data_IF_324891888578
#
_entry.id   IF_324891888578
#
_cell.length_a   1.000
_cell.length_b   1.000
_cell.length_c   1.000
_cell.angle_alpha   90.00
_cell.angle_beta   90.00
_cell.angle_gamma   90.00
#
_symmetry.space_group_name_H-M   'P 1'
#
loop_
_entity.id
_entity.type
_entity.pdbx_description
1 polymer ?
#
# COMPACT_ATOMS: atom_id res chain seq x y z
N UNK A 1 3.26 6.91 8.77
CA UNK A 1 3.82 5.76 8.05
C UNK A 1 5.53 6.50 8.29
N UNK A 2 6.18 4.96 8.95
CA UNK A 2 7.56 5.30 8.86
C UNK A 2 8.59 5.67 7.64
N UNK A 3 9.16 6.79 7.56
CA UNK A 3 10.37 7.26 6.87
C UNK A 3 11.36 6.65 6.50
N UNK A 4 11.85 6.16 7.52
CA UNK A 4 12.78 5.44 7.55
C UNK A 4 13.13 3.77 8.14
N UNK A 5 12.50 3.19 7.15
CA UNK A 5 12.48 1.93 6.84
C UNK A 5 13.98 1.15 6.78
N UNK A 6 14.81 0.70 7.58
CA UNK A 6 15.63 0.86 7.76
C UNK A 6 15.74 -1.46 7.01
N UNK A 7 16.91 -1.27 5.96
CA UNK A 7 17.04 -2.50 6.18
C UNK A 7 18.91 -3.17 6.09
N UNK A 8 18.92 -4.20 7.05
CA UNK A 8 20.13 -4.81 7.54
C UNK A 8 21.05 -3.50 7.93
N UNK A 9 20.82 -2.73 8.86
CA UNK A 9 21.49 -1.75 9.61
C UNK A 9 21.74 -0.57 8.45
N UNK A 10 20.84 -0.10 7.28
CA UNK A 10 21.29 0.86 5.97
C UNK A 10 20.09 1.35 6.17
N UNK A 11 19.40 2.38 6.27
CA UNK A 11 18.42 3.77 6.14
C UNK A 11 18.65 4.00 4.20
N UNK A 12 17.58 3.51 3.58
CA UNK A 12 17.86 3.77 1.64
C UNK A 12 16.98 5.51 1.49
N UNK A 13 16.45 5.69 2.65
CA UNK A 13 15.97 7.20 2.28
C UNK A 13 16.27 8.15 3.09
N UNK A 14 16.12 9.28 2.27
CA UNK A 14 16.38 10.90 3.05
C UNK A 14 14.70 11.33 2.68
N UNK A 15 14.57 11.95 4.09
CA UNK A 15 13.24 12.82 3.79
C UNK A 15 13.41 13.85 3.32
N UNK A 16 12.77 14.44 2.31
CA UNK A 16 12.74 15.97 1.38
C UNK A 16 11.63 16.45 2.28
N UNK A 17 10.51 16.55 2.26
CA UNK A 17 9.94 17.03 2.95
C UNK A 17 9.04 16.15 3.32
N UNK A 18 8.07 16.99 4.35
CA UNK A 18 6.22 16.27 5.05
C UNK A 18 5.49 16.95 5.33
N UNK A 19 4.52 17.19 5.21
CA UNK A 19 3.41 18.04 6.13
C UNK A 19 1.45 17.10 6.31
N UNK A 20 0.63 17.69 6.60
CA UNK A 20 -0.32 17.62 6.33
C UNK A 20 -1.33 18.39 5.59
N UNK A 21 -2.24 17.16 5.14
CA UNK A 21 -3.62 17.99 4.61
C UNK A 21 -4.97 17.98 5.68
N UNK A 22 -5.95 18.29 5.26
CA UNK A 22 -6.65 18.56 5.98
C UNK A 22 -7.58 17.33 6.44
N UNK A 23 -7.50 16.47 6.05
CA UNK A 23 -7.77 15.00 6.37
C UNK A 23 -6.43 14.00 6.78
N UNK A 24 -5.28 14.21 6.58
CA UNK A 24 -4.05 13.73 6.30
C UNK A 24 -3.39 13.77 6.41
N UNK A 25 -1.64 13.37 6.24
CA UNK A 25 -0.78 13.61 5.79
C UNK A 25 -0.14 13.23 4.69
N UNK A 26 1.11 13.90 4.01
CA UNK A 26 2.07 13.43 3.71
C UNK A 26 3.27 13.34 3.76
N UNK A 27 4.41 12.59 2.90
CA UNK A 27 5.87 12.38 2.91
C UNK A 27 6.28 12.65 1.44
N UNK A 28 7.48 13.03 1.46
CA UNK A 28 8.02 13.08 0.40
C UNK A 28 9.58 12.74 0.72
N UNK A 29 9.58 11.51 0.31
CA UNK A 29 11.70 10.91 0.14
C UNK A 29 12.30 10.60 -1.18
N UNK A 30 13.50 10.68 -0.53
CA UNK A 30 14.29 10.19 -2.12
C UNK A 30 15.03 8.86 -1.52
N UNK A 31 15.29 8.58 -2.32
CA UNK A 31 16.44 7.11 -2.22
C UNK A 31 17.81 7.90 -2.28
N UNK A 32 18.52 7.52 -1.33
CA UNK A 32 20.09 8.09 -1.60
C UNK A 32 20.61 7.79 -2.07
N UNK A 33 20.77 6.60 -2.98
CA UNK A 33 21.82 5.60 -3.94
C UNK A 33 21.06 6.42 -5.72
N UNK A 34 20.22 5.35 -5.99
CA UNK A 34 19.32 5.87 -7.11
C UNK A 34 18.19 7.42 -7.11
N UNK A 35 18.68 8.08 -6.61
CA UNK A 35 18.04 9.66 -6.56
C UNK A 35 16.42 9.53 -6.82
N UNK A 36 15.69 8.58 -6.76
CA UNK A 36 14.50 8.09 -6.91
C UNK A 36 13.62 8.95 -5.63
N UNK A 37 12.84 9.83 -6.05
CA UNK A 37 11.73 10.50 -5.28
C UNK A 37 10.60 9.43 -5.57
N UNK A 38 10.20 9.44 -4.08
CA UNK A 38 9.01 8.86 -3.68
C UNK A 38 7.53 9.97 -2.99
N UNK A 39 6.80 9.73 -3.37
CA UNK A 39 5.58 10.96 -2.99
C UNK A 39 4.50 10.10 -2.34
N UNK A 40 4.27 9.87 -1.10
CA UNK A 40 3.57 8.86 -0.09
C UNK A 40 2.09 10.24 0.28
N UNK A 41 0.87 10.39 0.18
CA UNK A 41 -0.22 10.55 1.03
C UNK A 41 -1.29 9.83 1.14
N UNK A 42 -1.49 9.88 3.00
CA UNK A 42 -2.60 9.39 3.72
C UNK A 42 -3.83 9.98 4.24
N UNK A 43 -4.97 9.13 4.19
CA UNK A 43 -5.91 9.93 5.18
C UNK A 43 -6.57 8.77 6.07
N UNK A 44 -7.79 9.30 7.29
CA UNK A 44 -7.77 8.23 7.68
C UNK A 44 -9.27 8.99 7.70
N UNK A 45 -10.55 8.38 7.89
CA UNK A 45 -12.17 8.52 8.00
C UNK A 45 -12.29 7.70 9.37
N UNK A 46 -13.78 8.28 9.94
CA UNK A 46 -14.20 7.58 11.43
C UNK A 46 -15.51 7.69 11.11
N UNK A 47 -15.67 6.59 11.45
CA UNK A 47 -16.91 6.09 10.39
C UNK A 47 -17.98 5.30 11.98
N UNK A 48 -19.25 5.87 12.32
CA UNK A 48 -19.94 5.06 13.27
C UNK A 48 -19.85 6.31 14.56
N UNK A 49 -18.48 7.05 14.99
CA UNK A 49 -18.69 7.98 15.62
C UNK A 49 -17.84 9.17 15.32
N UNK A 50 -18.73 10.58 16.65
CA UNK A 50 -17.82 11.75 15.78
C UNK A 50 -17.06 11.83 16.74
N UNK A 51 -15.63 12.32 16.02
CA UNK A 51 -14.29 12.37 16.90
C UNK A 51 -13.32 13.46 15.90
N UNK A 52 -12.23 13.76 16.18
CA UNK A 52 -11.24 14.75 16.25
C UNK A 52 -9.74 14.01 15.74
N UNK A 53 -9.58 14.06 14.46
CA UNK A 53 -8.39 13.55 14.56
C UNK A 53 -7.08 14.96 14.21
N UNK A 54 -6.27 14.42 14.04
CA UNK A 54 -5.12 15.19 14.17
C UNK A 54 -3.94 14.35 13.88
N UNK A 55 -2.84 15.27 13.05
CA UNK A 55 -1.69 14.97 12.34
C UNK A 55 -0.91 15.40 12.96
N UNK A 56 0.04 14.66 13.45
CA UNK A 56 1.19 14.21 14.35
C UNK A 56 2.73 14.39 12.84
N UNK A 57 3.14 15.54 13.49
CA UNK A 57 4.55 15.85 12.30
C UNK A 57 5.36 15.17 12.88
N UNK A 58 5.77 14.37 13.66
CA UNK A 58 7.24 13.62 13.83
C UNK A 58 7.59 13.60 12.98
N UNK A 59 9.45 13.98 12.75
CA UNK A 59 10.50 13.89 11.53
C UNK A 59 10.57 12.85 10.80
N UNK A 60 9.85 12.45 9.65
CA UNK A 60 10.08 11.09 9.17
C UNK A 60 8.84 10.13 9.55
N UNK A 61 8.45 10.56 10.57
CA UNK A 61 7.29 9.81 11.15
C UNK A 61 6.03 10.29 10.73
N UNK A 62 5.21 11.21 9.91
CA UNK A 62 3.97 11.48 10.02
C UNK A 62 2.83 10.57 10.32
N UNK A 63 2.10 10.39 11.26
CA UNK A 63 0.77 10.11 12.24
C UNK A 63 -0.09 10.63 12.18
N UNK A 64 -1.26 9.85 12.10
CA UNK A 64 -2.42 10.23 12.50
C UNK A 64 -3.07 9.99 14.10
N UNK A 65 -3.50 10.48 14.64
CA UNK A 65 -4.17 10.26 16.09
C UNK A 65 -5.36 10.28 15.81
N UNK A 66 -6.64 9.61 16.05
CA UNK A 66 -7.71 9.66 16.20
C UNK A 66 -7.97 9.82 17.48
N UNK A 67 -9.15 10.34 17.93
CA UNK A 67 -10.10 10.53 19.52
C UNK A 67 -11.62 10.79 19.44
N UNK A 68 -11.87 9.76 20.05
CA UNK A 68 -13.57 9.84 19.97
C UNK A 68 -14.47 8.81 20.89
N UNK A 69 -15.28 9.13 21.97
CA UNK A 69 -15.84 8.73 22.65
C UNK A 69 -16.94 7.57 22.06
N UNK A 70 -16.67 6.48 23.19
CA UNK A 70 -17.59 5.09 22.47
C UNK A 70 -18.80 4.56 23.40
N UNK A 71 -19.65 3.87 23.21
CA UNK A 71 -20.60 3.58 24.46
C UNK A 71 -20.10 1.53 23.56
N UNK A 72 -20.82 1.06 25.15
CA UNK A 72 -20.50 -0.41 25.15
C UNK A 72 -21.26 -1.10 23.78
N UNK A 73 -21.58 -1.67 22.78
CA UNK A 73 -21.76 -2.60 21.61
C UNK A 73 -22.12 -2.04 20.40
N UNK A 74 -21.15 -0.49 20.76
CA UNK A 74 -21.08 0.55 19.17
C UNK A 74 -20.02 -0.32 18.74
N UNK A 75 -20.51 0.10 17.28
CA UNK A 75 -19.82 -0.41 15.87
C UNK A 75 -18.43 0.83 15.41
N UNK A 76 -17.53 1.13 15.57
CA UNK A 76 -16.65 2.16 14.67
C UNK A 76 -15.72 1.20 13.86
N UNK A 77 -15.64 2.21 12.65
CA UNK A 77 -14.77 2.10 11.83
C UNK A 77 -13.69 3.17 11.52
N UNK A 78 -12.57 2.65 11.36
CA UNK A 78 -11.47 3.22 10.90
C UNK A 78 -10.92 3.18 9.57
N UNK A 79 -11.18 3.85 8.75
CA UNK A 79 -10.75 3.76 7.13
C UNK A 79 -9.31 4.67 7.17
N UNK A 80 -8.55 3.65 6.39
CA UNK A 80 -7.37 4.34 6.51
C UNK A 80 -6.75 4.16 4.60
N UNK A 81 -6.83 5.45 4.06
CA UNK A 81 -6.16 4.88 2.53
C UNK A 81 -5.12 5.99 2.59
N UNK A 82 -4.41 5.32 1.91
CA UNK A 82 -2.72 5.85 0.94
C UNK A 82 -2.52 5.56 -0.43
N UNK A 83 -1.90 6.34 -0.47
CA UNK A 83 -0.87 6.70 -1.88
C UNK A 83 0.15 6.46 -2.14
N UNK A 84 0.59 6.35 -2.88
CA UNK A 84 1.85 5.90 -3.31
C UNK A 84 2.90 6.08 -4.59
N UNK A 85 3.77 7.00 -5.03
CA UNK A 85 3.85 7.25 -6.66
C UNK A 85 5.23 7.16 -6.44
N UNK A 86 6.02 7.18 -7.67
CA UNK A 86 7.75 7.07 -7.56
C UNK A 86 7.73 7.97 -9.04
N UNK A 87 9.43 8.87 -8.90
CA UNK A 87 9.40 9.51 -10.09
C UNK A 87 9.93 8.59 -11.25
N UNK A 88 9.88 7.44 -11.16
CA UNK A 88 9.85 6.49 -12.12
C UNK A 88 8.55 6.70 -12.95
N UNK A 89 7.64 6.61 -12.33
CA UNK A 89 6.63 6.73 -12.69
C UNK A 89 5.73 7.90 -13.60
N UNK A 90 5.79 8.95 -12.76
CA UNK A 90 5.74 10.36 -12.70
C UNK A 90 6.73 10.76 -12.65
N UNK A 91 6.24 12.21 -13.26
CA UNK A 91 7.63 13.33 -12.87
C UNK A 91 7.60 14.17 -11.27
N UNK A 92 6.27 14.65 -11.15
CA UNK A 92 6.00 14.61 -9.69
C UNK A 92 4.91 14.07 -8.73
N UNK A 93 5.96 13.00 -8.18
CA UNK A 93 5.08 11.77 -7.30
C UNK A 93 4.08 11.94 -6.12
N UNK A 94 4.64 13.58 -5.32
CA UNK A 94 3.98 14.23 -4.32
C UNK A 94 2.67 14.43 -4.81
N UNK A 95 2.52 15.50 -5.87
CA UNK A 95 1.63 15.86 -6.78
C UNK A 95 0.64 14.83 -6.84
N UNK A 96 1.02 13.80 -7.15
CA UNK A 96 0.81 12.85 -7.83
C UNK A 96 -0.15 12.10 -6.59
N UNK A 97 0.05 11.40 -5.52
CA UNK A 97 -0.30 11.21 -4.41
C UNK A 97 -0.84 11.73 -3.50
N UNK A 98 -1.03 13.18 -3.54
CA UNK A 98 -1.76 14.37 -2.98
C UNK A 98 -3.12 14.58 -4.20
N UNK A 99 -3.34 14.31 -5.62
CA UNK A 99 -4.04 14.74 -6.22
C UNK A 99 -5.00 13.19 -6.39
N UNK A 100 -4.19 12.02 -6.06
CA UNK A 100 -4.78 10.60 -6.24
C UNK A 100 -5.77 10.36 -4.97
N UNK A 101 -5.10 10.87 -3.84
CA UNK A 101 -5.92 10.52 -2.34
C UNK A 101 -7.36 11.50 -2.47
N UNK A 102 -7.11 12.87 -2.72
CA UNK A 102 -8.30 13.56 -3.22
C UNK A 102 -9.49 13.11 -3.63
N UNK A 103 -9.19 12.52 -5.00
CA UNK A 103 -10.25 11.63 -5.86
C UNK A 103 -10.67 10.25 -5.61
N UNK A 104 -10.00 10.09 -4.88
CA UNK A 104 -10.16 7.95 -4.07
C UNK A 104 -11.99 7.90 -3.45
N UNK A 105 -12.27 7.39 -3.49
CA UNK A 105 -13.82 7.12 -3.08
C UNK A 105 -13.25 6.13 -1.58
N UNK A 106 -14.77 6.01 -0.82
CA UNK A 106 -14.24 5.05 0.34
C UNK A 106 -14.08 4.20 0.16
N UNK A 107 -13.70 3.50 1.40
CA UNK A 107 -13.00 1.75 1.26
C UNK A 107 -14.22 1.12 0.46
N UNK A 108 -15.40 1.32 0.78
CA UNK A 108 -16.24 -0.15 0.16
C UNK A 108 -16.07 -0.05 -0.99
N UNK A 109 -16.60 1.04 -1.98
CA UNK A 109 -16.14 1.46 -3.45
C UNK A 109 -14.94 0.80 -3.98
N UNK A 110 -13.86 1.21 -3.33
CA UNK A 110 -12.36 0.21 -3.42
C UNK A 110 -12.16 -0.96 -3.47
N UNK A 111 -12.88 -1.84 -2.33
CA UNK A 111 -12.83 -3.29 -2.13
C UNK A 111 -13.25 -3.89 -3.29
N UNK A 112 -14.81 -3.39 -3.27
CA UNK A 112 -15.99 -3.55 -4.25
C UNK A 112 -15.09 -3.49 -5.88
N UNK A 113 -14.24 -2.35 -6.00
CA UNK A 113 -13.72 -2.59 -7.29
C UNK A 113 -12.20 -3.43 -7.39
N UNK A 114 -11.76 -3.92 -6.06
CA UNK A 114 -10.26 -4.66 -6.22
C UNK A 114 -11.24 -6.20 -6.08
N UNK A 115 -12.32 -6.52 -5.39
CA UNK A 115 -12.62 -7.93 -5.74
C UNK A 115 -13.24 -8.00 -7.17
N UNK A 116 -13.89 -7.21 -8.06
CA UNK A 116 -14.01 -7.30 -9.32
C UNK A 116 -12.78 -7.78 -9.64
N UNK A 117 -12.18 -6.92 -9.87
CA UNK A 117 -10.67 -7.19 -10.67
C UNK A 117 -10.02 -8.68 -10.23
N UNK A 118 -10.04 -9.15 -9.14
CA UNK A 118 -10.17 -10.24 -8.43
C UNK A 118 -10.86 -11.23 -9.31
N UNK A 119 -11.98 -11.13 -9.38
CA UNK A 119 -12.93 -12.00 -9.82
C UNK A 119 -12.32 -12.44 -11.22
N UNK A 120 -12.42 -11.32 -12.19
CA UNK A 120 -11.90 -12.00 -13.27
C UNK A 120 -10.48 -12.32 -13.61
N UNK A 121 -9.25 -12.02 -12.88
CA UNK A 121 -8.00 -12.79 -12.95
C UNK A 121 -8.50 -14.44 -12.34
N UNK A 122 -9.42 -15.01 -11.25
CA UNK A 122 -9.50 -16.05 -10.69
C UNK A 122 -10.38 -16.70 -12.07
N UNK A 123 -11.35 -16.18 -12.29
CA UNK A 123 -11.98 -16.66 -14.00
C UNK A 123 -10.64 -17.24 -15.14
N UNK A 124 -9.99 -16.79 -15.23
CA UNK A 124 -9.03 -17.22 -16.16
C UNK A 124 -7.21 -17.98 -15.37
N UNK A 125 -6.97 -17.94 -13.80
CA UNK A 125 -6.54 -19.03 -13.53
C UNK A 125 -6.74 -19.98 -12.24
N UNK A 126 -7.93 -19.36 -11.58
CA UNK A 126 -8.61 -20.68 -10.99
C UNK A 126 -8.37 -22.38 -11.41
N UNK A 127 -8.22 -23.22 -10.62
CA UNK A 127 -8.08 -24.54 -10.56
C UNK A 127 -8.57 -25.48 -9.64
N UNK A 128 -9.80 -25.98 -10.06
CA UNK A 128 -10.62 -26.86 -8.91
C UNK A 128 -10.38 -28.38 -8.66
N UNK A 129 -10.21 -28.79 -7.17
CA UNK A 129 -9.11 -29.76 -6.68
C UNK A 129 -10.59 -30.22 -6.11
N UNK A 130 -11.08 -31.08 -6.69
CA UNK A 130 -12.42 -32.09 -5.93
C UNK A 130 -11.91 -33.21 -5.26
N UNK A 131 -12.22 -33.78 -3.85
CA UNK A 131 -12.17 -34.37 -2.70
C UNK A 131 -11.07 -34.06 -2.00
N UNK A 132 -10.34 -33.08 -2.10
CA UNK A 132 -9.06 -32.60 -1.25
C UNK A 132 -9.20 -30.73 -0.92
N UNK A 133 -9.71 -30.88 0.51
CA UNK A 133 -9.64 -29.36 0.28
C UNK A 133 -8.21 -28.69 0.85
N UNK A 134 -7.49 -29.45 1.15
CA UNK A 134 -6.19 -29.25 1.59
C UNK A 134 -5.16 -28.61 0.02
N UNK A 135 -5.19 -29.61 -0.97
CA UNK A 135 -4.88 -29.47 -1.79
C UNK A 135 -5.50 -27.98 -2.37
N UNK A 136 -6.83 -27.86 -2.49
CA UNK A 136 -7.80 -26.90 -3.28
C UNK A 136 -6.99 -25.50 -2.67
N UNK A 137 -6.90 -25.47 -1.36
CA UNK A 137 -6.55 -24.28 -0.73
C UNK A 137 -4.78 -24.05 -1.68
N UNK A 138 -3.76 -24.69 -0.97
CA UNK A 138 -2.70 -25.06 -1.54
C UNK A 138 -2.49 -24.47 -2.70
N UNK A 139 -3.38 -24.99 -3.75
CA UNK A 139 -3.00 -24.60 -5.24
C UNK A 139 -3.57 -23.13 -5.53
N UNK A 140 -4.23 -22.61 -5.02
CA UNK A 140 -4.79 -21.17 -4.61
C UNK A 140 -4.11 -20.16 -4.04
N UNK A 141 -3.85 -20.48 -2.82
CA UNK A 141 -2.80 -19.74 -2.28
C UNK A 141 -1.40 -19.76 -3.41
N UNK A 142 -0.79 -20.45 -3.97
CA UNK A 142 0.39 -20.44 -4.78
C UNK A 142 0.16 -19.54 -6.00
N UNK A 143 -1.11 -19.64 -6.51
CA UNK A 143 -1.46 -19.11 -7.49
C UNK A 143 -1.79 -17.32 -6.93
N UNK A 144 -2.46 -17.27 -6.35
CA UNK A 144 -2.32 -15.99 -5.74
C UNK A 144 -0.93 -15.15 -5.16
N UNK A 145 -0.25 -15.87 -4.63
CA UNK A 145 1.17 -15.23 -4.58
C UNK A 145 2.04 -15.18 -6.09
N UNK A 146 1.81 -15.95 -6.87
CA UNK A 146 2.04 -15.61 -8.18
C UNK A 146 1.63 -14.53 -9.08
N UNK A 147 0.45 -13.99 -9.07
CA UNK A 147 -0.14 -13.39 -9.37
C UNK A 147 -0.06 -11.59 -8.72
N UNK A 148 0.26 -11.61 -7.77
CA UNK A 148 0.28 -10.29 -6.86
C UNK A 148 1.84 -10.10 -7.01
N UNK A 149 3.09 -11.08 -7.41
CA UNK A 149 4.13 -10.90 -8.02
C UNK A 149 4.26 -10.22 -9.17
N UNK A 150 3.37 -10.46 -9.79
CA UNK A 150 3.73 -9.98 -11.59
C UNK A 150 3.02 -8.79 -11.19
N UNK A 151 4.16 -7.29 -12.11
CA UNK A 151 3.34 -6.11 -12.92
C UNK A 151 2.45 -6.71 -13.88
N UNK A 152 1.04 -6.34 -14.27
CA UNK A 152 0.31 -6.60 -15.70
C UNK A 152 0.64 -5.29 -16.50
N UNK A 153 1.19 -4.15 -15.77
CA UNK A 153 1.12 -2.63 -16.39
C UNK A 153 2.88 -1.95 -16.84
N UNK A 154 3.31 -2.98 -16.25
CA UNK A 154 5.30 -2.24 -16.93
C UNK A 154 5.88 -3.30 -16.84
N UNK A 155 6.32 -3.23 -18.11
CA UNK A 155 7.24 -4.29 -18.94
C UNK A 155 8.60 -3.96 -18.67
N UNK A 156 9.05 -2.87 -18.12
CA UNK A 156 10.52 -2.93 -17.34
C UNK A 156 10.68 -3.34 -15.88
N UNK A 157 9.61 -4.16 -15.40
CA UNK A 157 9.56 -5.07 -14.18
C UNK A 157 9.62 -6.91 -14.75
N UNK A 158 10.55 -7.03 -13.23
CA UNK A 158 9.81 -8.59 -13.46
C UNK A 158 10.27 -9.48 -12.21
N UNK A 159 9.68 -10.61 -11.93
CA UNK A 159 9.47 -11.18 -10.71
C UNK A 159 10.26 -11.97 -10.22
N UNK A 160 10.99 -11.40 -8.73
CA UNK A 160 12.22 -11.93 -8.16
C UNK A 160 11.66 -12.89 -7.61
N UNK A 161 12.66 -13.70 -7.15
CA UNK A 161 12.94 -15.40 -6.68
C UNK A 161 11.92 -15.02 -5.18
N UNK A 162 11.58 -14.08 -4.48
CA UNK A 162 10.64 -13.55 -3.18
C UNK A 162 9.93 -12.84 -3.67
N UNK A 163 9.73 -12.66 -4.63
CA UNK A 163 8.34 -11.66 -5.02
C UNK A 163 8.80 -10.36 -4.17
N UNK A 164 7.63 -9.54 -3.83
CA UNK A 164 8.01 -8.36 -3.05
C UNK A 164 7.26 -8.54 -1.76
N UNK A 165 7.62 -9.89 -1.34
CA UNK A 165 7.42 -10.19 0.24
C UNK A 165 8.33 -10.23 1.62
N UNK A 166 9.92 -10.36 0.89
CA UNK A 166 10.74 -9.89 1.87
C UNK A 166 12.03 -9.52 1.08
N UNK A 167 12.99 -8.88 2.16
CA UNK A 167 14.42 -8.69 1.61
C UNK A 167 15.29 -9.03 1.52
N UNK A 168 15.04 -10.62 1.44
CA UNK A 168 16.04 -11.52 1.45
C UNK A 168 16.53 -11.97 -0.45
N UNK A 169 17.40 -11.98 -0.25
CA UNK A 169 18.02 -12.13 -2.57
C UNK A 169 17.34 -10.43 -2.90
N UNK A 170 17.15 -9.32 -1.92
CA UNK A 170 16.97 -8.37 -2.66
C UNK A 170 16.48 -7.93 -3.68
N UNK A 171 15.47 -8.62 -3.86
CA UNK A 171 14.78 -8.67 -4.99
C UNK A 171 15.41 -8.97 -6.27
N UNK A 172 16.54 -9.51 -6.40
CA UNK A 172 17.25 -9.88 -7.87
C UNK A 172 16.19 -10.98 -8.48
N UNK A 173 16.89 -10.68 -9.84
CA UNK A 173 15.98 -11.45 -10.89
C UNK A 173 16.72 -12.66 -11.16
N UNK A 174 16.64 -14.02 -11.28
CA UNK A 174 17.48 -15.46 -11.85
C UNK A 174 16.45 -16.10 -13.02
N UNK A 175 16.96 -17.40 -13.26
CA UNK A 175 16.70 -17.97 -14.05
C UNK A 175 15.23 -18.18 -13.90
N UNK A 176 15.01 -18.42 -12.54
CA UNK A 176 13.18 -19.45 -11.98
C UNK A 176 12.21 -18.08 -12.57
#
# INVERSE_FOLDING_TARGET
INGYPENREFNHWERLEQGKLDQGFWLHSRNRQSRLDMGIAGKINLLGVEGHSQVNAAPSYPSISATFRCSPNQTITIEKIITLFTSRDVPDPLLAAKSKLYYLPDYVTLHNANQQEWNQIWQQSDILIEGDSKASFAIRYNIFQMLTAVSHYDEKVTIPAKTISAFFYHSHVSWD
#
